data_IF_795003644613
#
_entry.id   IF_795003644613
#
_cell.length_a   1.000
_cell.length_b   1.000
_cell.length_c   1.000
_cell.angle_alpha   90.00
_cell.angle_beta   90.00
_cell.angle_gamma   90.00
#
_symmetry.space_group_name_H-M   'P 1'
#
loop_
_entity.id
_entity.type
_entity.pdbx_description
1 polymer ?
#
# COMPACT_ATOMS: atom_id res chain seq x y z
N UNK A 1 9.10 4.47 -30.14
CA UNK A 1 10.40 4.42 -29.85
C UNK A 1 10.11 5.23 -28.23
N UNK A 2 10.88 4.69 -27.23
CA UNK A 2 10.74 4.94 -25.81
C UNK A 2 10.35 6.45 -25.42
N UNK A 3 9.12 6.73 -24.87
CA UNK A 3 9.43 8.17 -24.24
C UNK A 3 10.58 8.96 -23.40
N UNK A 4 11.15 9.90 -24.39
CA UNK A 4 11.93 10.48 -23.32
C UNK A 4 11.73 11.21 -22.01
N UNK A 5 12.60 11.37 -21.09
CA UNK A 5 12.43 11.44 -19.81
C UNK A 5 13.13 13.07 -20.09
N UNK A 6 12.18 14.34 -19.73
CA UNK A 6 12.41 15.71 -19.87
C UNK A 6 13.58 16.03 -18.85
N UNK A 7 14.64 16.47 -19.68
CA UNK A 7 16.27 16.87 -19.36
C UNK A 7 15.52 18.00 -17.75
N UNK A 8 14.71 18.82 -18.21
CA UNK A 8 14.34 19.72 -17.03
C UNK A 8 13.79 19.24 -15.43
N UNK A 9 12.92 18.23 -15.67
CA UNK A 9 12.10 17.32 -14.84
C UNK A 9 13.70 16.16 -13.98
N UNK A 10 14.38 15.96 -14.75
CA UNK A 10 15.19 14.89 -14.17
C UNK A 10 16.29 15.77 -13.26
N UNK A 11 16.84 17.03 -13.76
CA UNK A 11 17.69 17.84 -13.24
C UNK A 11 16.79 18.45 -12.17
N UNK A 12 15.37 19.05 -12.08
CA UNK A 12 14.75 19.03 -10.61
C UNK A 12 14.57 18.13 -9.39
N UNK A 13 14.59 17.23 -10.10
CA UNK A 13 14.49 16.07 -9.06
C UNK A 13 16.13 15.65 -8.62
N UNK A 14 17.08 15.13 -9.42
CA UNK A 14 18.16 15.95 -8.82
C UNK A 14 18.71 17.21 -7.68
N UNK A 15 18.29 18.06 -8.16
CA UNK A 15 18.41 18.87 -6.83
C UNK A 15 17.39 18.74 -5.71
N UNK A 16 16.02 18.32 -6.03
CA UNK A 16 15.53 18.09 -4.49
C UNK A 16 16.32 16.96 -3.53
N UNK A 17 16.90 16.60 -3.66
CA UNK A 17 17.61 15.18 -2.94
C UNK A 17 19.12 15.57 -2.66
N UNK A 18 19.45 16.93 -3.37
CA UNK A 18 21.43 16.81 -3.05
C UNK A 18 21.39 18.57 -2.81
N UNK A 19 21.98 18.69 -1.93
CA UNK A 19 22.11 20.02 -1.81
C UNK A 19 23.39 20.31 -2.80
N UNK A 20 22.92 20.38 -3.80
CA UNK A 20 24.20 20.49 -4.89
C UNK A 20 23.86 21.79 -6.06
N UNK A 21 25.09 22.89 -5.42
CA UNK A 21 24.25 23.99 -6.60
C UNK A 21 24.43 23.58 -7.79
N UNK A 22 25.56 23.56 -8.36
CA UNK A 22 25.54 22.97 -9.91
C UNK A 22 25.41 21.89 -10.11
N UNK A 23 24.78 21.58 -11.16
CA UNK A 23 24.85 20.02 -11.87
C UNK A 23 25.00 20.43 -13.40
N UNK A 24 25.90 20.02 -14.17
CA UNK A 24 26.33 20.14 -15.27
C UNK A 24 25.63 19.46 -16.28
N UNK A 25 25.13 19.85 -17.85
CA UNK A 25 23.94 19.21 -18.33
C UNK A 25 24.37 17.90 -18.89
N UNK A 26 25.62 17.47 -18.51
CA UNK A 26 26.03 15.98 -19.33
C UNK A 26 25.65 15.24 -18.33
N UNK A 27 25.82 15.54 -16.92
CA UNK A 27 25.23 14.84 -15.59
C UNK A 27 23.74 14.71 -16.06
N UNK A 28 23.17 15.64 -15.90
CA UNK A 28 21.39 15.32 -15.69
C UNK A 28 21.12 14.54 -17.81
N UNK A 29 22.44 14.52 -18.59
CA UNK A 29 21.81 13.39 -19.44
C UNK A 29 22.14 11.81 -19.58
N UNK A 30 23.18 12.01 -18.68
CA UNK A 30 23.73 10.36 -18.29
C UNK A 30 22.47 10.25 -16.96
N UNK A 31 22.48 11.16 -16.07
CA UNK A 31 21.68 10.39 -15.51
C UNK A 31 19.86 9.44 -16.22
N UNK A 32 19.40 10.90 -17.18
CA UNK A 32 18.41 10.36 -17.33
C UNK A 32 18.48 9.25 -18.42
N UNK A 33 19.77 9.10 -18.72
CA UNK A 33 19.91 7.66 -19.79
C UNK A 33 19.96 6.28 -18.20
N UNK A 34 20.74 6.65 -17.49
CA UNK A 34 20.61 5.64 -16.70
C UNK A 34 19.51 5.33 -15.90
N UNK A 35 18.40 5.98 -15.55
CA UNK A 35 17.25 6.23 -15.18
C UNK A 35 16.02 5.39 -16.31
N UNK A 36 16.53 5.85 -17.77
CA UNK A 36 15.46 4.81 -18.63
C UNK A 36 16.19 3.73 -18.77
N UNK A 37 17.55 3.29 -18.44
CA UNK A 37 17.87 1.90 -18.49
C UNK A 37 17.21 1.00 -17.12
N UNK A 38 17.31 1.94 -16.12
CA UNK A 38 17.11 1.52 -14.60
C UNK A 38 15.55 0.82 -15.25
N UNK A 39 14.72 1.57 -15.39
CA UNK A 39 13.39 0.88 -15.72
C UNK A 39 12.88 0.18 -16.90
N UNK A 40 13.65 0.39 -17.93
CA UNK A 40 13.80 -1.21 -18.29
C UNK A 40 13.95 -2.44 -18.14
N UNK A 41 15.12 -2.22 -17.41
CA UNK A 41 16.22 -3.55 -16.30
C UNK A 41 14.79 -4.12 -15.61
N UNK A 42 14.40 -3.10 -14.91
CA UNK A 42 13.63 -3.50 -13.50
C UNK A 42 12.41 -4.23 -13.92
N UNK A 43 11.79 -3.48 -15.42
CA UNK A 43 10.41 -4.25 -15.81
C UNK A 43 10.83 -5.54 -16.45
N UNK A 44 11.91 -6.14 -16.87
CA UNK A 44 12.49 -7.09 -18.05
C UNK A 44 12.40 -8.21 -16.56
N UNK A 45 13.08 -7.93 -15.28
CA UNK A 45 13.19 -8.64 -14.36
C UNK A 45 11.70 -8.82 -13.71
N UNK A 46 11.18 -8.26 -13.32
CA UNK A 46 9.56 -8.20 -12.79
C UNK A 46 8.98 -8.95 -13.90
N UNK A 47 9.29 -9.37 -15.01
CA UNK A 47 8.25 -10.10 -16.20
C UNK A 47 8.96 -11.31 -16.60
N UNK A 48 8.54 -12.05 -15.30
CA UNK A 48 9.09 -13.67 -15.18
C UNK A 48 9.01 -14.54 -16.03
N UNK A 49 7.74 -14.64 -16.99
CA UNK A 49 7.55 -15.21 -18.31
C UNK A 49 6.89 -14.34 -19.19
N UNK A 50 6.97 -13.86 -20.20
CA UNK A 50 6.71 -13.04 -21.15
C UNK A 50 5.77 -13.43 -22.16
N UNK A 51 5.39 -15.41 -22.13
CA UNK A 51 4.28 -15.38 -22.59
C UNK A 51 3.36 -15.95 -21.72
N UNK A 52 3.31 -16.15 -20.32
CA UNK A 52 2.45 -16.73 -19.45
C UNK A 52 1.74 -15.62 -18.96
N UNK A 53 2.43 -14.20 -18.67
CA UNK A 53 1.70 -13.18 -17.81
C UNK A 53 1.78 -12.42 -19.20
N UNK A 54 0.26 -11.91 -19.06
CA UNK A 54 0.25 -11.21 -20.57
C UNK A 54 0.13 -9.04 -20.11
N UNK A 55 0.23 -8.89 -18.53
CA UNK A 55 0.41 -8.13 -17.61
C UNK A 55 1.17 -7.66 -16.88
N UNK A 56 1.65 -6.94 -16.49
CA UNK A 56 2.81 -6.98 -15.19
C UNK A 56 2.10 -6.02 -14.12
N UNK A 57 1.78 -6.66 -13.41
CA UNK A 57 1.19 -6.26 -11.95
C UNK A 57 2.12 -5.66 -10.44
N UNK A 58 1.88 -4.84 -9.93
CA UNK A 58 2.38 -4.58 -8.50
C UNK A 58 3.12 -5.43 -8.08
N UNK A 59 2.37 -6.38 -7.57
CA UNK A 59 3.45 -7.56 -7.24
C UNK A 59 4.30 -8.22 -7.62
N UNK A 60 4.56 -8.49 -8.52
CA UNK A 60 5.32 -8.57 -9.46
C UNK A 60 7.01 -7.61 -9.62
N UNK A 61 6.64 -6.34 -9.34
CA UNK A 61 7.70 -5.22 -8.72
C UNK A 61 8.60 -5.46 -7.88
N UNK A 62 7.13 -5.38 -6.74
CA UNK A 62 7.70 -5.73 -5.52
C UNK A 62 7.97 -6.83 -5.14
N UNK A 63 8.12 -7.78 -5.57
CA UNK A 63 8.89 -9.10 -5.35
C UNK A 63 10.08 -9.14 -5.92
N UNK A 64 10.59 -8.45 -7.06
CA UNK A 64 12.20 -8.00 -7.65
C UNK A 64 12.61 -7.28 -6.93
N UNK A 65 11.76 -6.26 -6.62
CA UNK A 65 12.46 -5.17 -5.49
C UNK A 65 13.09 -5.53 -4.11
N UNK A 66 11.90 -6.23 -3.66
CA UNK A 66 12.75 -6.50 -1.86
C UNK A 66 13.24 -8.21 -1.84
N UNK A 67 12.95 -8.85 -2.96
CA UNK A 67 14.50 -10.34 -3.22
C UNK A 67 15.45 -10.10 -2.99
N UNK A 68 15.48 -9.21 -3.94
CA UNK A 68 17.29 -8.57 -4.50
C UNK A 68 17.78 -7.33 -3.55
N UNK A 69 19.07 -7.57 -3.30
CA UNK A 69 19.76 -6.73 -2.82
C UNK A 69 20.34 -5.10 -3.52
N UNK A 70 20.28 -5.29 -4.71
CA UNK A 70 20.62 -4.49 -6.29
C UNK A 70 19.12 -3.56 -5.81
N UNK A 71 18.16 -3.33 -5.55
CA UNK A 71 17.07 -2.89 -5.36
C UNK A 71 16.64 -2.07 -3.43
N UNK A 72 17.92 -2.53 -2.74
CA UNK A 72 17.06 -2.05 -1.38
C UNK A 72 16.80 -0.65 -1.63
N UNK A 73 17.41 0.13 -1.89
CA UNK A 73 17.17 1.35 -2.26
C UNK A 73 16.07 2.16 -2.34
N UNK A 74 15.18 1.01 -2.81
CA UNK A 74 13.95 1.21 -3.85
C UNK A 74 12.78 0.43 -2.83
N UNK A 75 13.20 -0.32 -1.80
CA UNK A 75 11.98 -1.59 -0.80
C UNK A 75 11.40 -0.16 0.00
N UNK A 76 11.71 1.03 0.79
CA UNK A 76 11.04 1.82 1.48
C UNK A 76 9.66 2.61 0.54
N UNK A 77 10.21 2.81 -0.68
CA UNK A 77 9.20 3.23 -1.50
C UNK A 77 8.24 2.19 -2.45
N UNK A 78 8.77 0.93 -2.50
CA UNK A 78 7.82 -0.41 -3.50
C UNK A 78 7.53 -1.78 -2.42
N UNK A 79 6.53 -1.29 -0.92
CA UNK A 79 6.92 -2.30 -0.27
C UNK A 79 5.83 -3.28 -0.62
N UNK A 80 5.95 -4.87 -0.05
CA UNK A 80 5.19 -5.66 0.09
C UNK A 80 4.15 -5.13 0.38
N UNK A 81 2.37 -5.25 -0.30
CA UNK A 81 0.72 -5.36 0.33
C UNK A 81 0.84 -6.35 0.71
N UNK A 82 0.14 -6.55 2.18
CA UNK A 82 -0.45 -7.01 3.00
C UNK A 82 -2.07 -6.97 3.36
N UNK A 83 -3.05 -7.81 3.62
CA UNK A 83 -4.07 -7.76 3.90
C UNK A 83 -4.26 -7.44 5.24
N UNK A 84 -5.44 -6.84 5.64
CA UNK A 84 -5.46 -6.62 6.60
C UNK A 84 -5.65 -7.92 7.61
N UNK A 85 -6.39 -8.58 7.28
CA UNK A 85 -6.52 -9.89 7.92
C UNK A 85 -5.00 -10.46 8.27
N UNK A 86 -4.13 -10.63 6.93
CA UNK A 86 -2.71 -11.25 6.75
C UNK A 86 -1.70 -10.36 8.29
N UNK A 87 -2.44 -8.91 8.29
CA UNK A 87 -1.93 -8.29 9.05
C UNK A 87 -1.71 -8.65 10.87
N UNK A 88 -3.19 -8.60 10.72
CA UNK A 88 -3.52 -8.88 12.36
C UNK A 88 -2.98 -10.72 12.87
N UNK A 89 -2.89 -11.62 11.57
CA UNK A 89 -2.71 -12.65 11.98
C UNK A 89 -0.96 -12.81 12.25
N UNK A 90 -0.17 -11.89 11.37
CA UNK A 90 1.14 -11.36 11.67
C UNK A 90 1.50 -10.88 13.07
N UNK A 91 1.09 -10.21 13.45
CA UNK A 91 0.62 -9.31 14.76
C UNK A 91 0.55 -10.68 15.91
N UNK A 92 -0.51 -11.74 15.87
CA UNK A 92 -0.99 -12.61 16.48
C UNK A 92 0.04 -13.57 16.70
N UNK A 93 0.62 -13.87 15.44
CA UNK A 93 1.73 -14.90 16.08
C UNK A 93 3.24 -14.17 16.36
N UNK A 94 3.80 -13.08 16.29
CA UNK A 94 4.64 -12.37 16.27
C UNK A 94 4.60 -11.91 18.04
N UNK A 95 3.36 -11.36 18.25
CA UNK A 95 3.30 -10.91 19.75
C UNK A 95 2.49 -12.06 20.56
N UNK A 96 1.63 -13.15 20.11
CA UNK A 96 0.93 -14.43 20.75
C UNK A 96 2.39 -15.58 21.06
N UNK A 97 3.25 -15.44 20.68
CA UNK A 97 4.37 -16.39 21.09
C UNK A 97 4.93 -15.98 22.09
N UNK A 98 4.87 -14.85 22.93
CA UNK A 98 5.66 -14.69 24.09
C UNK A 98 4.63 -15.38 25.80
N UNK A 99 3.65 -15.79 25.39
CA UNK A 99 2.76 -16.53 26.34
C UNK A 99 2.57 -18.02 25.58
N UNK A 100 4.06 -18.69 26.02
CA UNK A 100 3.51 -20.62 25.71
C UNK A 100 4.89 -21.09 26.73
N UNK A 101 5.23 -20.14 27.68
CA UNK A 101 5.93 -21.18 28.90
C UNK A 101 5.23 -20.71 30.08
N UNK A 102 4.69 -21.50 30.40
CA UNK A 102 4.27 -22.15 31.67
C UNK A 102 2.83 -20.65 32.01
N UNK A 103 1.43 -21.20 31.94
CA UNK A 103 1.00 -22.43 32.85
C UNK A 103 -0.87 -22.79 32.42
N UNK A 104 -0.99 -23.78 32.33
CA UNK A 104 -2.42 -24.45 32.44
C UNK A 104 -3.36 -24.14 33.54
N UNK A 105 -4.51 -24.11 33.09
CA UNK A 105 -5.04 -23.23 34.22
C UNK A 105 -5.99 -21.35 34.04
N UNK A 106 -6.88 -21.30 33.61
CA UNK A 106 -8.16 -21.99 33.80
C UNK A 106 -9.50 -20.66 32.62
N UNK A 107 -10.15 -21.75 32.59
CA UNK A 107 -11.62 -21.31 31.93
C UNK A 107 -12.49 -19.97 33.28
N UNK A 108 -12.51 -18.65 32.04
CA UNK A 108 -13.53 -17.92 32.55
C UNK A 108 -14.45 -17.59 31.17
N UNK A 109 -15.70 -18.23 30.86
CA UNK A 109 -16.43 -17.26 30.33
C UNK A 109 -16.71 -16.36 30.68
N UNK A 110 -17.11 -15.20 29.91
CA UNK A 110 -18.42 -13.88 30.48
C UNK A 110 -18.72 -13.42 29.31
N UNK A 111 -19.98 -13.87 28.57
CA UNK A 111 -20.44 -12.90 27.72
C UNK A 111 -20.93 -11.67 28.84
N UNK A 112 -20.83 -10.75 28.20
CA UNK A 112 -22.39 -8.94 28.74
C UNK A 112 -23.16 -8.43 27.32
N UNK A 113 -23.97 -9.45 27.32
CA UNK A 113 -24.88 -8.47 26.57
C UNK A 113 -25.77 -7.72 26.76
N UNK A 114 -25.29 -6.24 26.68
CA UNK A 114 -26.17 -5.35 26.98
C UNK A 114 -27.53 -4.86 26.34
N UNK A 115 -28.43 -5.43 26.84
CA UNK A 115 -29.76 -4.59 26.08
C UNK A 115 -30.33 -3.43 26.77
N UNK A 116 -30.97 -2.05 26.52
CA UNK A 116 -31.57 -1.50 27.14
C UNK A 116 -32.56 -0.71 26.11
N UNK A 117 -33.81 -1.00 26.72
CA UNK A 117 -34.57 -0.71 26.21
C UNK A 117 -35.66 1.23 26.79
N UNK A 118 -36.13 1.73 25.95
CA UNK A 118 -36.91 2.64 26.44
C UNK A 118 -37.25 4.16 27.76
N UNK A 119 -38.00 4.88 27.60
CA UNK A 119 -38.92 4.70 26.49
C UNK A 119 -38.66 6.57 25.92
N UNK A 120 -39.97 6.79 25.46
CA UNK A 120 -41.24 7.65 25.21
C UNK A 120 -41.14 9.21 24.58
N UNK A 121 -41.62 9.56 23.23
CA UNK A 121 -42.30 11.14 23.11
C UNK A 121 -42.06 12.04 22.92
N UNK A 122 -42.19 12.76 21.97
CA UNK A 122 -43.06 13.72 21.69
C UNK A 122 -43.17 14.36 20.33
N UNK A 123 -44.49 13.61 19.57
CA UNK A 123 -45.14 15.04 19.02
C UNK A 123 -44.83 15.76 17.57
N UNK A 124 -44.94 15.32 16.30
CA UNK A 124 -45.46 15.91 15.30
C UNK A 124 -45.09 17.05 14.55
N UNK A 125 -45.13 17.72 13.28
CA UNK A 125 -45.42 18.55 12.39
C UNK A 125 -45.08 18.40 10.92
N UNK A 126 -46.08 18.44 10.68
CA UNK A 126 -46.12 18.19 9.10
C UNK A 126 -45.12 18.54 7.78
N UNK A 127 -44.94 18.18 6.80
CA UNK A 127 -45.48 18.47 5.22
C UNK A 127 -44.93 17.64 3.94
N UNK A 128 -45.33 17.13 3.46
CA UNK A 128 -45.09 17.03 1.66
C UNK A 128 -44.04 16.74 1.24
N UNK A 129 -44.27 15.41 0.71
CA UNK A 129 -44.24 15.18 -0.76
C UNK A 129 -42.63 14.46 -1.60
N UNK A 130 -42.98 13.49 -2.34
CA UNK A 130 -42.23 12.68 -3.55
C UNK A 130 -40.43 12.24 -3.44
N UNK A 131 -40.65 10.82 -3.44
CA UNK A 131 -39.97 9.83 -4.51
C UNK A 131 -38.63 9.19 -4.13
N UNK A 132 -39.08 8.29 -3.55
CA UNK A 132 -38.12 6.79 -3.89
C UNK A 132 -36.76 6.74 -4.45
N UNK A 133 -35.55 6.10 -4.45
CA UNK A 133 -35.35 5.28 -4.83
C UNK A 133 -33.75 4.96 -5.07
N UNK A 134 -33.08 3.72 -3.98
CA UNK A 134 -32.22 3.03 -4.19
C UNK A 134 -30.66 3.52 -3.83
N UNK A 135 -30.20 3.14 -2.76
CA UNK A 135 -28.94 2.66 -2.23
C UNK A 135 -27.67 1.88 -3.06
N UNK A 136 -26.33 2.60 -3.08
CA UNK A 136 -25.67 1.34 -2.50
C UNK A 136 -24.87 2.10 -2.05
N UNK A 137 -24.23 1.33 -0.99
CA UNK A 137 -23.13 1.44 -0.09
C UNK A 137 -22.01 0.30 -0.70
N UNK A 138 -20.95 0.83 -1.06
CA UNK A 138 -19.41 0.19 -1.19
C UNK A 138 -18.18 0.38 -0.60
N UNK A 139 -17.90 0.39 0.62
CA UNK A 139 -16.44 1.03 1.29
C UNK A 139 -15.50 0.59 0.77
N UNK A 140 -14.91 1.83 0.34
CA UNK A 140 -13.30 1.80 -0.12
C UNK A 140 -12.67 1.57 1.12
N UNK A 141 -12.16 -0.17 1.15
CA UNK A 141 -11.86 -0.60 2.74
C UNK A 141 -10.17 0.31 2.35
N UNK A 142 -10.01 0.69 3.66
CA UNK A 142 -8.27 1.45 3.32
C UNK A 142 -7.56 0.40 3.65
N UNK A 143 -6.65 0.95 2.76
CA UNK A 143 -5.43 -0.10 2.56
C UNK A 143 -4.66 0.98 3.30
N UNK A 144 -3.88 0.55 4.70
CA UNK A 144 -3.06 1.29 5.04
C UNK A 144 -0.91 0.73 4.45
N UNK A 145 -0.82 1.68 4.18
CA UNK A 145 0.89 1.52 4.16
C UNK A 145 1.42 1.95 5.56
N UNK A 146 2.31 0.79 5.85
CA UNK A 146 2.75 0.88 6.90
C UNK A 146 4.66 1.80 6.35
N UNK A 147 4.94 2.63 7.61
CA UNK A 147 5.86 3.56 6.92
C UNK A 147 6.96 3.00 7.88
#
# INVERSE_FOLDING_TARGET
>A
MAGHFKLQRVRKIMKSSAEVEHISKDSVTVVTRAAELFIMLLLKEAHTDPKKVKKLEYKNIANVVNDSERYEFAREMIPHKIKVHEYYEIMKKKYGKEIDTQEKHSSSESSSSSNSSEPSSTDNSDSEDSKDGHDDNSSNGDVMIID
#
